data_IF_154517224377
#
_entry.id   IF_154517224377
#
_cell.length_a   1.000
_cell.length_b   1.000
_cell.length_c   1.000
_cell.angle_alpha   90.00
_cell.angle_beta   90.00
_cell.angle_gamma   90.00
#
_symmetry.space_group_name_H-M   'P 1'
#
loop_
_entity.id
_entity.type
_entity.pdbx_description
1 polymer ?
#
# COMPACT_ATOMS: atom_id res chain seq x y z
N UNK A 1 -31.47 7.36 -52.59
CA UNK A 1 -30.31 8.04 -52.42
C UNK A 1 -30.14 8.01 -51.05
N UNK A 2 -29.52 7.99 -50.40
CA UNK A 2 -29.46 8.26 -49.02
C UNK A 2 -27.83 8.58 -48.43
N UNK A 3 -27.38 9.30 -48.45
CA UNK A 3 -25.91 10.21 -47.78
C UNK A 3 -25.49 9.52 -46.75
N UNK A 4 -24.69 8.46 -47.17
CA UNK A 4 -23.26 8.29 -45.75
C UNK A 4 -22.44 9.47 -45.81
N UNK A 5 -22.54 10.19 -44.26
CA UNK A 5 -21.55 11.20 -43.93
C UNK A 5 -20.79 10.84 -42.98
N UNK A 6 -19.78 10.63 -43.41
CA UNK A 6 -18.39 9.89 -43.05
C UNK A 6 -18.03 10.94 -41.56
N UNK A 7 -17.74 10.17 -40.25
CA UNK A 7 -17.21 11.21 -39.00
C UNK A 7 -16.18 11.16 -39.65
N UNK A 8 -15.54 12.43 -39.74
CA UNK A 8 -13.83 13.05 -40.06
C UNK A 8 -12.68 11.94 -38.71
N UNK A 9 -12.14 11.04 -38.93
CA UNK A 9 -10.95 10.62 -38.20
C UNK A 9 -10.20 12.34 -37.88
N UNK A 10 -9.93 12.71 -36.93
CA UNK A 10 -9.50 13.64 -35.88
C UNK A 10 -7.63 13.25 -35.70
N UNK A 11 -7.43 13.09 -37.01
CA UNK A 11 -5.44 12.69 -36.94
C UNK A 11 -4.98 14.24 -36.33
N UNK A 12 -4.21 14.27 -35.60
CA UNK A 12 -3.52 15.15 -34.86
C UNK A 12 -3.48 15.19 -33.51
N UNK A 13 -2.98 13.90 -32.60
CA UNK A 13 -2.72 14.43 -31.84
C UNK A 13 -1.52 14.25 -31.37
N UNK A 14 -0.69 15.79 -31.34
CA UNK A 14 0.63 16.75 -31.21
C UNK A 14 1.40 15.21 -30.17
N UNK A 15 2.17 14.45 -30.48
CA UNK A 15 3.23 13.49 -30.03
C UNK A 15 4.13 14.45 -29.31
N UNK A 16 3.64 15.46 -28.39
CA UNK A 16 4.68 15.78 -27.10
C UNK A 16 5.05 14.63 -26.19
N UNK A 17 6.10 14.25 -26.16
CA UNK A 17 6.45 13.34 -25.28
C UNK A 17 5.76 13.78 -23.48
N UNK A 18 4.96 12.73 -23.27
CA UNK A 18 4.19 13.21 -21.74
C UNK A 18 5.03 13.46 -21.12
N UNK A 19 4.78 14.49 -20.18
CA UNK A 19 5.98 14.77 -18.91
C UNK A 19 5.81 13.41 -17.97
N UNK A 20 7.19 13.07 -17.34
CA UNK A 20 6.85 12.08 -16.08
C UNK A 20 6.24 12.03 -15.24
N UNK A 21 5.38 10.91 -14.79
CA UNK A 21 4.84 11.45 -14.23
C UNK A 21 5.11 11.56 -12.51
N UNK A 22 4.60 12.48 -11.55
CA UNK A 22 5.35 13.36 -10.65
C UNK A 22 5.77 11.87 -9.54
N UNK A 23 5.43 10.85 -9.47
CA UNK A 23 5.66 10.07 -8.82
C UNK A 23 7.17 8.93 -9.19
N UNK A 24 7.75 9.52 -10.44
CA UNK A 24 9.00 9.10 -10.96
C UNK A 24 9.75 9.97 -10.70
N UNK A 25 9.69 11.21 -10.15
CA UNK A 25 10.92 12.55 -9.86
C UNK A 25 10.73 12.27 -8.89
N UNK A 26 12.10 12.17 -8.16
CA UNK A 26 12.85 12.54 -7.29
C UNK A 26 11.86 13.87 -6.04
N UNK A 27 11.10 13.70 -5.17
CA UNK A 27 10.66 14.31 -4.49
C UNK A 27 11.21 14.68 -2.95
N UNK A 28 11.56 15.25 -2.46
CA UNK A 28 12.55 15.67 -1.30
C UNK A 28 11.05 14.82 0.06
N UNK A 29 11.64 14.22 1.04
CA UNK A 29 10.36 13.89 2.09
C UNK A 29 9.65 15.39 2.79
N UNK A 30 8.95 15.39 3.54
CA UNK A 30 8.45 16.35 4.35
C UNK A 30 9.55 16.41 5.72
N UNK A 31 10.38 17.30 5.79
CA UNK A 31 11.36 17.45 6.72
C UNK A 31 11.10 17.24 8.04
N UNK A 32 9.89 17.86 8.26
CA UNK A 32 9.48 17.76 9.84
C UNK A 32 9.02 16.33 10.26
N UNK A 33 8.82 15.32 9.13
CA UNK A 33 8.79 13.86 9.37
C UNK A 33 9.91 13.34 9.47
N UNK A 34 10.73 13.31 8.18
CA UNK A 34 11.91 12.49 7.72
C UNK A 34 13.27 13.64 7.50
N UNK A 35 13.86 12.96 8.37
CA UNK A 35 15.34 13.35 8.27
C UNK A 35 15.78 13.42 6.47
N UNK A 36 16.27 14.35 5.65
CA UNK A 36 17.13 13.64 4.61
C UNK A 36 18.74 13.78 4.58
N UNK A 37 19.23 13.19 4.19
CA UNK A 37 20.64 12.70 3.95
C UNK A 37 21.54 13.02 2.76
N UNK A 38 22.38 14.04 2.81
CA UNK A 38 22.88 14.39 1.83
C UNK A 38 22.95 13.56 0.58
N UNK A 39 23.84 12.75 1.24
CA UNK A 39 23.85 11.38 0.43
C UNK A 39 22.88 10.63 -0.28
N UNK A 40 21.62 10.35 0.33
CA UNK A 40 20.45 9.51 -0.41
C UNK A 40 19.93 10.93 -1.03
N UNK A 41 19.84 11.63 -0.94
CA UNK A 41 19.31 13.01 -1.96
C UNK A 41 20.34 12.99 -3.28
N UNK A 42 21.72 12.88 -2.91
CA UNK A 42 22.48 13.40 -4.34
C UNK A 42 22.12 12.00 -5.35
N UNK A 43 22.28 10.64 -4.59
CA UNK A 43 21.67 9.35 -5.56
C UNK A 43 20.36 9.21 -6.07
N UNK A 44 19.08 9.93 -5.01
CA UNK A 44 18.11 9.46 -5.89
C UNK A 44 17.73 10.87 -6.82
N UNK A 45 18.02 11.81 -6.66
CA UNK A 45 18.51 12.92 -8.05
C UNK A 45 19.28 12.29 -9.17
N UNK A 46 20.48 11.66 -9.10
CA UNK A 46 21.23 11.38 -9.92
C UNK A 46 20.42 10.30 -10.86
N UNK A 47 19.77 9.54 -10.22
CA UNK A 47 18.35 7.87 -11.30
C UNK A 47 17.48 8.78 -11.55
N UNK A 48 16.73 10.01 -11.19
CA UNK A 48 15.54 10.62 -11.71
C UNK A 48 15.64 10.91 -12.84
N UNK A 49 14.44 11.10 -13.46
CA UNK A 49 12.74 10.20 -13.70
C UNK A 49 13.14 8.78 -13.40
N UNK A 50 12.93 7.85 -12.85
CA UNK A 50 12.47 6.37 -12.94
C UNK A 50 12.27 6.14 -14.49
N UNK A 51 12.59 4.97 -14.60
CA UNK A 51 11.25 3.95 -15.79
C UNK A 51 10.13 4.10 -15.50
N UNK A 52 9.33 4.63 -16.55
CA UNK A 52 7.90 4.75 -16.35
C UNK A 52 7.36 3.55 -17.99
N UNK A 53 5.86 3.08 -17.95
CA UNK A 53 5.99 2.40 -16.01
C UNK A 53 7.01 1.63 -15.82
N UNK A 54 6.89 0.92 -14.05
CA UNK A 54 8.19 0.19 -13.71
C UNK A 54 7.51 -1.53 -14.30
N UNK A 55 8.45 -2.46 -14.32
CA UNK A 55 8.09 -3.38 -15.30
C UNK A 55 7.58 -4.54 -14.28
N UNK A 56 7.45 -4.41 -13.07
CA UNK A 56 6.60 -4.84 -11.82
C UNK A 56 6.16 -4.09 -10.30
N UNK A 57 4.67 -4.45 -9.98
CA UNK A 57 4.41 -3.65 -9.22
C UNK A 57 5.28 -3.79 -7.96
N UNK A 58 5.34 -2.42 -7.45
CA UNK A 58 6.19 -2.57 -5.86
C UNK A 58 5.10 -3.50 -4.64
N UNK A 59 5.95 -4.00 -3.65
CA UNK A 59 5.05 -5.20 -2.96
C UNK A 59 5.77 -4.53 -1.24
N UNK A 60 4.95 -4.43 -0.30
CA UNK A 60 5.85 -4.16 0.74
C UNK A 60 5.29 -5.29 2.12
N UNK A 61 6.36 -5.25 3.16
CA UNK A 61 5.93 -6.42 3.75
C UNK A 61 5.23 -5.48 5.17
N UNK A 62 5.19 -4.29 5.41
CA UNK A 62 4.84 -2.96 6.17
C UNK A 62 4.05 -2.52 5.18
N UNK A 63 2.97 -1.60 5.86
CA UNK A 63 2.28 -0.35 5.02
C UNK A 63 3.87 0.53 4.35
N UNK A 64 3.73 1.18 2.99
CA UNK A 64 4.60 1.59 2.60
C UNK A 64 4.47 3.13 3.28
N UNK A 65 5.75 3.83 3.55
CA UNK A 65 6.15 5.04 4.35
C UNK A 65 5.82 6.32 3.31
N UNK A 66 5.02 6.36 2.29
CA UNK A 66 4.36 7.55 1.74
C UNK A 66 3.18 7.41 1.83
N UNK A 67 2.38 6.04 2.03
CA UNK A 67 0.91 5.80 2.11
C UNK A 67 0.36 6.68 3.58
N UNK A 68 1.32 7.33 4.29
CA UNK A 68 0.97 8.11 5.59
C UNK A 68 1.51 9.55 5.12
N UNK A 69 2.52 9.89 4.57
CA UNK A 69 2.56 11.31 4.09
C UNK A 69 1.93 11.58 3.14
N UNK A 70 1.48 10.98 2.14
CA UNK A 70 0.54 11.65 1.02
C UNK A 70 -1.15 11.63 1.50
N UNK A 71 -1.21 11.17 2.47
CA UNK A 71 -2.92 10.80 2.65
C UNK A 71 -3.65 11.58 3.03
N UNK A 72 -2.69 13.08 3.43
CA UNK A 72 -3.50 14.23 3.96
C UNK A 72 -4.24 14.44 4.76
N UNK A 73 -5.55 14.34 4.93
CA UNK A 73 -6.81 14.10 5.88
C UNK A 73 -6.86 12.83 6.37
N UNK A 74 -6.53 11.90 5.70
CA UNK A 74 -6.71 10.57 6.33
C UNK A 74 -4.94 10.03 7.18
N UNK A 75 -4.03 11.04 6.66
CA UNK A 75 -3.07 10.50 8.02
C UNK A 75 -2.79 9.56 9.50
N UNK A 76 -4.21 10.84 10.10
CA UNK A 76 -4.31 10.40 11.47
C UNK A 76 -4.89 9.04 11.77
N UNK A 77 -5.73 8.71 10.72
CA UNK A 77 -6.55 7.36 10.73
C UNK A 77 -5.50 6.79 10.37
N UNK A 78 -4.67 6.80 9.74
CA UNK A 78 -3.91 5.43 9.00
C UNK A 78 -2.77 5.60 9.91
N UNK A 79 -2.29 6.38 10.64
CA UNK A 79 -1.30 6.04 11.52
C UNK A 79 -2.12 5.83 13.01
N UNK A 80 -3.22 5.95 13.44
CA UNK A 80 -4.18 5.53 14.57
C UNK A 80 -4.38 3.91 14.16
N UNK A 81 -4.97 3.61 12.75
CA UNK A 81 -5.26 2.20 12.55
C UNK A 81 -3.70 1.18 12.49
N UNK A 82 -2.86 2.10 12.11
CA UNK A 82 -1.75 1.09 12.05
C UNK A 82 -1.23 0.69 13.24
N UNK A 83 -1.02 1.96 14.74
CA UNK A 83 -1.05 1.74 15.56
C UNK A 83 -1.74 0.00 16.40
N UNK A 84 -2.93 0.19 15.93
CA UNK A 84 -4.07 -1.18 16.41
C UNK A 84 -3.15 -2.68 15.69
N UNK A 85 -2.90 -2.48 14.42
CA UNK A 85 -2.57 -3.79 13.90
C UNK A 85 -1.08 -4.01 13.77
N UNK A 86 0.13 -3.15 14.17
CA UNK A 86 0.43 -3.10 14.02
C UNK A 86 2.19 -4.45 14.28
N UNK A 87 1.41 -5.26 15.51
CA UNK A 87 1.40 -6.47 16.49
C UNK A 87 1.03 -7.85 15.05
N UNK A 88 0.39 -7.19 15.07
CA UNK A 88 -0.43 -8.42 13.79
C UNK A 88 0.73 -8.32 12.46
N UNK A 89 0.23 -7.16 11.76
CA UNK A 89 1.60 -7.13 10.76
C UNK A 89 3.12 -7.58 11.52
N UNK A 90 3.32 -7.65 12.09
CA UNK A 90 4.61 -8.24 12.88
C UNK A 90 4.43 -9.99 12.82
N UNK A 91 3.74 -10.40 12.92
CA UNK A 91 3.87 -11.74 13.26
C UNK A 91 2.93 -12.36 12.33
N UNK A 92 2.08 -11.79 11.55
CA UNK A 92 2.02 -12.06 9.52
C UNK A 92 3.31 -12.36 9.10
N UNK A 93 4.68 -11.90 9.40
CA UNK A 93 5.63 -11.69 8.46
C UNK A 93 6.50 -12.62 9.53
N UNK A 94 6.67 -12.84 10.58
CA UNK A 94 7.64 -13.54 10.77
C UNK A 94 7.00 -15.04 12.15
N UNK A 95 5.85 -14.95 12.08
CA UNK A 95 5.33 -16.53 12.32
C UNK A 95 5.22 -17.38 11.34
N UNK A 96 5.58 -18.58 11.60
CA UNK A 96 5.36 -19.71 10.16
C UNK A 96 3.81 -20.02 9.71
N UNK A 97 3.03 -19.43 10.88
CA UNK A 97 1.84 -20.20 10.76
C UNK A 97 0.87 -18.79 9.93
N UNK A 98 1.02 -17.95 9.50
CA UNK A 98 0.91 -16.97 8.69
C UNK A 98 1.43 -16.82 7.32
N UNK A 99 0.72 -16.29 6.09
CA UNK A 99 1.18 -15.92 5.13
C UNK A 99 2.03 -14.33 5.42
N UNK A 100 3.33 -14.81 5.01
CA UNK A 100 4.24 -13.57 5.71
C UNK A 100 3.98 -12.69 3.93
N UNK A 101 3.95 -13.00 3.02
CA UNK A 101 4.01 -12.82 1.46
C UNK A 101 3.61 -10.82 1.99
N UNK A 102 4.89 -9.85 1.53
CA UNK A 102 4.27 -8.60 0.65
C UNK A 102 2.73 -8.34 0.17
N UNK A 103 2.61 -7.28 -0.03
CA UNK A 103 1.46 -6.74 -0.14
C UNK A 103 1.51 -5.71 -1.24
N UNK A 104 0.30 -5.75 -1.78
CA UNK A 104 0.31 -4.57 -2.55
C UNK A 104 -0.02 -3.09 -1.51
N UNK A 105 -0.13 -1.76 -2.79
CA UNK A 105 -0.27 -0.89 -2.09
C UNK A 105 -2.29 -0.54 -1.79
N UNK A 106 -2.56 -1.25 -2.86
CA UNK A 106 -4.11 -0.92 -2.48
C UNK A 106 -4.41 -1.61 -1.36
N UNK A 107 -3.85 -2.88 -1.11
CA UNK A 107 -4.35 -3.57 -0.04
C UNK A 107 -3.71 -2.82 1.58
N UNK A 108 -2.37 -2.49 1.53
CA UNK A 108 -2.17 -1.45 2.40
C UNK A 108 -2.92 -0.35 2.77
N UNK A 109 -3.89 0.38 1.53
CA UNK A 109 -4.60 1.42 2.05
C UNK A 109 -5.69 0.78 2.44
N UNK A 110 -6.10 -0.41 2.02
CA UNK A 110 -7.40 -0.92 2.46
C UNK A 110 -6.89 -1.44 4.08
N UNK A 111 -5.63 -1.76 4.17
CA UNK A 111 -5.84 -2.48 5.73
C UNK A 111 -5.75 -0.64 6.61
N UNK A 112 -5.05 0.28 6.40
CA UNK A 112 -4.56 1.10 6.93
C UNK A 112 -5.94 2.23 7.22
N UNK A 113 -7.16 2.22 6.29
CA UNK A 113 -8.40 2.72 6.70
C UNK A 113 -9.30 1.95 7.69
N UNK A 114 -9.07 0.04 7.82
CA UNK A 114 -9.02 -0.16 8.89
C UNK A 114 -11.08 -0.93 8.55
N UNK A 115 -10.91 -0.56 7.45
CA UNK A 115 -12.30 -2.31 6.96
C UNK A 115 -12.38 -3.15 6.64
N UNK A 116 -12.41 -4.05 7.63
CA UNK A 116 -12.69 -5.37 7.92
C UNK A 116 -13.71 -5.91 7.63
N UNK A 117 -14.51 -5.89 7.65
CA UNK A 117 -15.97 -6.10 7.77
C UNK A 117 -16.00 -7.28 6.52
N UNK A 118 -16.48 -8.70 6.87
CA UNK A 118 -16.64 -9.51 6.10
C UNK A 118 -18.15 -9.53 5.38
N UNK A 119 -18.17 -8.77 4.07
CA UNK A 119 -19.61 -9.05 3.20
C UNK A 119 -20.30 -10.74 3.53
N UNK A 120 -21.41 -10.70 3.87
CA UNK A 120 -21.98 -11.85 3.96
C UNK A 120 -22.66 -12.47 2.89
N UNK A 121 -21.96 -14.19 2.89
CA UNK A 121 -22.42 -14.38 2.02
C UNK A 121 -24.03 -14.30 0.88
N UNK A 122 -23.85 -13.04 -0.16
CA UNK A 122 -24.90 -12.57 -0.75
C UNK A 122 -25.31 -14.33 -1.52
N UNK A 123 -27.00 -14.13 -1.32
CA UNK A 123 -27.45 -15.16 -2.18
C UNK A 123 -27.33 -15.04 -4.15
N UNK A 124 -28.18 -16.16 -4.05
CA UNK A 124 -27.74 -16.86 -5.46
C UNK A 124 -26.81 -15.95 -6.39
N UNK A 125 -26.09 -16.59 -6.79
CA UNK A 125 -25.27 -16.39 -8.12
C UNK A 125 -25.50 -15.96 -9.01
N UNK A 126 -25.11 -14.53 -9.79
CA UNK A 126 -25.38 -13.96 -11.08
C UNK A 126 -25.44 -14.55 -12.15
N UNK A 127 -26.24 -13.92 -12.88
CA UNK A 127 -26.51 -15.32 -14.48
C UNK A 127 -25.12 -15.36 -15.35
N UNK A 128 -25.24 -16.42 -16.04
CA UNK A 128 -24.20 -16.62 -17.33
C UNK A 128 -24.36 -15.66 -18.93
N UNK A 129 -23.01 -14.55 -18.45
CA UNK A 129 -23.16 -13.89 -18.96
C UNK A 129 -22.42 -12.46 -18.70
N UNK A 130 -21.46 -12.81 -17.81
CA UNK A 130 -20.52 -11.81 -17.66
C UNK A 130 -19.55 -10.90 -18.46
N UNK A 131 -19.73 -9.87 -18.47
CA UNK A 131 -18.36 -9.10 -19.10
C UNK A 131 -16.94 -9.10 -18.80
N UNK A 132 -16.20 -8.71 -19.29
CA UNK A 132 -14.69 -8.69 -19.12
C UNK A 132 -14.41 -7.66 -17.40
N UNK A 133 -15.20 -6.70 -18.02
CA UNK A 133 -14.97 -5.65 -16.94
C UNK A 133 -15.70 -6.41 -15.38
N UNK A 134 -16.85 -7.31 -15.88
CA UNK A 134 -17.70 -7.86 -14.72
C UNK A 134 -16.45 -8.96 -13.95
N UNK A 135 -15.92 -9.46 -14.75
CA UNK A 135 -14.87 -10.51 -14.24
C UNK A 135 -14.13 -10.02 -13.62
N UNK A 136 -13.24 -8.88 -13.85
CA UNK A 136 -12.41 -7.76 -13.49
C UNK A 136 -12.99 -6.98 -12.23
N UNK A 137 -13.93 -6.93 -12.09
CA UNK A 137 -14.97 -6.57 -10.69
C UNK A 137 -14.90 -7.62 -9.65
N UNK A 138 -15.43 -8.97 -10.13
CA UNK A 138 -15.24 -9.83 -9.24
C UNK A 138 -13.47 -10.43 -8.88
N UNK A 139 -12.63 -10.53 -9.24
CA UNK A 139 -11.74 -10.38 -9.08
C UNK A 139 -10.98 -9.56 -8.25
N UNK A 140 -11.43 -8.27 -8.11
CA UNK A 140 -10.82 -6.96 -7.12
C UNK A 140 -11.76 -7.47 -5.98
N UNK A 141 -13.06 -7.91 -6.10
CA UNK A 141 -14.21 -8.11 -4.84
C UNK A 141 -13.05 -9.12 -3.99
N UNK A 142 -12.77 -10.58 -4.38
CA UNK A 142 -12.67 -11.80 -4.15
C UNK A 142 -11.07 -11.08 -3.54
N UNK A 143 -10.63 -10.42 -4.07
CA UNK A 143 -8.99 -10.09 -3.61
C UNK A 143 -9.32 -9.13 -2.47
N UNK A 144 -10.08 -8.13 -2.32
CA UNK A 144 -10.75 -7.53 -1.55
C UNK A 144 -11.22 -8.29 -0.05
N UNK A 145 -11.65 -9.29 -0.38
CA UNK A 145 -12.75 -10.29 0.78
C UNK A 145 -11.38 -11.23 1.38
N UNK A 146 -10.26 -11.69 0.37
CA UNK A 146 -9.66 -12.44 1.03
C UNK A 146 -8.34 -12.05 1.98
N UNK A 147 -7.99 -10.28 1.26
CA UNK A 147 -7.68 -9.53 2.16
C UNK A 147 -8.20 -9.23 3.97
N UNK A 148 -9.59 -8.85 3.76
CA UNK A 148 -10.65 -8.84 5.20
C UNK A 148 -10.55 -10.20 5.94
N UNK A 149 -10.57 -11.26 5.22
CA UNK A 149 -10.14 -12.12 5.93
C UNK A 149 -9.00 -12.36 6.87
N UNK A 150 -8.11 -12.00 6.06
CA UNK A 150 -6.92 -12.27 6.79
C UNK A 150 -6.70 -11.24 8.02
N UNK A 151 -7.30 -10.11 8.29
CA UNK A 151 -7.54 -9.27 9.07
C UNK A 151 -8.47 -9.55 10.30
N UNK A 152 -9.87 -9.76 9.66
CA UNK A 152 -10.76 -10.38 10.61
C UNK A 152 -10.40 -11.50 11.08
N UNK A 153 -10.29 -12.70 10.36
CA UNK A 153 -10.25 -13.79 10.91
C UNK A 153 -8.94 -14.03 11.90
N UNK A 154 -7.97 -14.39 11.38
CA UNK A 154 -6.59 -14.19 11.69
C UNK A 154 -6.13 -13.63 12.39
N UNK A 155 -6.74 -12.34 13.05
CA UNK A 155 -6.09 -11.27 13.77
C UNK A 155 -7.02 -11.16 14.97
N UNK A 156 -8.57 -11.67 14.43
CA UNK A 156 -9.33 -11.09 15.46
C UNK A 156 -10.05 -9.98 15.79
N UNK A 157 -9.50 -9.18 13.99
CA UNK A 157 -9.66 -7.59 14.29
C UNK A 157 -10.96 -6.83 13.71
N UNK A 158 -11.97 -6.38 14.92
CA UNK A 158 -13.06 -5.82 14.45
C UNK A 158 -12.54 -4.78 13.39
N UNK A 159 -13.62 -3.90 12.37
CA UNK A 159 -13.42 -2.75 12.02
C UNK A 159 -13.22 -1.34 13.09
N UNK A 160 -12.35 -0.55 12.24
CA UNK A 160 -11.93 0.29 12.74
C UNK A 160 -12.72 1.56 13.42
N UNK A 161 -12.55 1.85 14.89
CA UNK A 161 -13.62 2.86 15.31
C UNK A 161 -12.16 4.02 16.07
N UNK A 162 -12.62 5.64 15.84
CA UNK A 162 -11.91 6.98 15.98
C UNK A 162 -11.90 6.55 17.71
N UNK A 163 -13.01 6.09 18.34
CA UNK A 163 -12.81 5.48 19.85
C UNK A 163 -11.95 4.50 20.55
N UNK A 164 -11.42 3.94 19.69
CA UNK A 164 -10.56 3.10 20.28
C UNK A 164 -9.16 3.38 20.45
N UNK A 165 -8.53 3.21 21.76
CA UNK A 165 -7.12 3.81 21.94
C UNK A 165 -6.12 2.17 21.94
N UNK A 166 -5.92 2.28 20.57
CA UNK A 166 -4.75 1.00 20.30
C UNK A 166 -3.19 1.73 21.36
N UNK A 167 -2.70 0.38 21.37
CA UNK A 167 -0.75 0.58 22.21
C UNK A 167 -0.45 0.86 20.82
N UNK A 168 0.31 2.19 21.14
CA UNK A 168 1.80 1.84 20.01
C UNK A 168 2.59 2.36 21.21
N UNK A 169 4.10 0.71 20.86
CA UNK A 169 5.22 0.82 21.81
C UNK A 169 4.00 0.72 23.19
N UNK A 170 4.39 1.96 24.07
CA UNK A 170 4.11 2.05 25.55
C UNK A 170 3.09 2.99 25.70
N UNK A 171 2.83 3.71 24.71
CA UNK A 171 1.52 4.79 24.64
C UNK A 171 0.18 4.44 24.25
N UNK A 172 -0.95 4.84 24.78
CA UNK A 172 -2.25 4.29 23.98
C UNK A 172 -2.02 5.92 23.63
N UNK A 173 -2.69 5.74 22.16
CA UNK A 173 -2.77 6.62 21.17
C UNK A 173 -4.02 6.78 21.05
N UNK A 174 -4.85 8.27 20.95
CA UNK A 174 -6.38 9.15 20.62
C UNK A 174 -6.15 8.70 19.25
N UNK A 175 -7.52 8.61 18.38
CA UNK A 175 -7.68 9.17 17.27
C UNK A 175 -7.05 10.51 17.00
N UNK A 176 -7.46 11.67 17.38
CA UNK A 176 -6.86 13.01 17.67
C UNK A 176 -5.11 13.22 18.23
N UNK A 177 -4.63 12.54 18.81
CA UNK A 177 -2.80 12.47 19.34
C UNK A 177 -2.67 12.00 17.39
N UNK A 178 -2.99 11.13 16.79
CA UNK A 178 -2.49 10.30 15.65
C UNK A 178 -2.90 11.60 14.50
N UNK A 179 -3.96 12.23 14.46
CA UNK A 179 -3.90 13.56 13.53
C UNK A 179 -2.83 14.94 13.87
N UNK A 180 -2.81 15.02 15.17
CA UNK A 180 -1.96 16.27 15.13
C UNK A 180 -0.17 16.35 15.76
N UNK A 181 0.09 15.05 16.27
CA UNK A 181 1.17 14.75 16.66
C UNK A 181 1.82 14.12 15.72
N UNK A 182 2.86 15.31 15.28
CA UNK A 182 4.09 14.70 14.35
C UNK A 182 5.01 14.02 14.98
N UNK A 183 5.81 14.15 15.74
CA UNK A 183 6.42 13.27 16.67
C UNK A 183 5.96 11.49 16.94
N UNK A 184 4.81 11.18 16.66
CA UNK A 184 4.09 9.88 16.59
C UNK A 184 4.18 9.87 15.16
N UNK A 185 4.02 10.43 14.10
CA UNK A 185 4.08 10.56 12.57
C UNK A 185 5.08 10.02 12.47
N UNK A 186 6.31 10.06 13.00
CA UNK A 186 7.75 10.24 12.82
C UNK A 186 8.04 8.89 12.80
N UNK A 187 7.86 8.60 14.42
CA UNK A 187 8.17 7.12 14.63
C UNK A 187 7.32 6.35 13.95
N UNK A 188 6.36 6.08 13.44
CA UNK A 188 5.55 5.33 12.86
C UNK A 188 6.06 4.85 11.51
N UNK A 189 6.27 6.02 10.79
CA UNK A 189 7.20 6.20 9.43
C UNK A 189 8.71 5.96 9.60
N UNK A 190 9.32 5.88 10.83
CA UNK A 190 10.27 5.28 11.01
C UNK A 190 10.12 3.79 10.78
N UNK A 191 9.49 3.50 12.10
CA UNK A 191 9.42 1.94 12.22
C UNK A 191 8.65 1.38 10.32
N UNK A 192 7.74 1.72 9.75
CA UNK A 192 7.66 1.03 8.83
C UNK A 192 8.76 1.04 7.69
N UNK A 193 9.68 2.07 7.53
CA UNK A 193 10.50 2.09 7.12
C UNK A 193 11.76 1.00 7.27
N UNK A 194 12.01 1.43 8.26
CA UNK A 194 13.11 0.03 9.29
C UNK A 194 12.12 -1.27 8.67
N UNK A 195 10.99 -1.73 9.07
CA UNK A 195 10.56 -2.88 9.14
C UNK A 195 10.67 -3.44 7.41
N UNK A 196 10.23 -2.61 6.22
CA UNK A 196 10.05 -3.24 4.95
C UNK A 196 11.57 -3.17 4.51
N UNK A 197 12.51 -2.28 5.18
CA UNK A 197 14.31 -2.95 4.68
C UNK A 197 14.87 -4.18 5.46
N UNK A 198 14.36 -4.66 6.80
CA UNK A 198 14.71 -5.77 7.44
C UNK A 198 14.04 -7.03 6.48
N UNK A 199 12.75 -6.93 5.97
CA UNK A 199 12.24 -7.72 4.97
C UNK A 199 12.61 -8.04 4.16
N UNK A 200 13.08 -7.05 3.07
CA UNK A 200 13.51 -7.59 2.00
C UNK A 200 15.08 -7.38 1.89
N UNK A 201 15.83 -6.75 3.00
CA UNK A 201 17.22 -7.93 3.06
C UNK A 201 16.88 -8.64 3.52
N UNK A 202 16.94 -9.35 4.16
CA UNK A 202 16.15 -10.75 4.49
C UNK A 202 15.57 -11.87 3.62
N UNK A 203 14.76 -11.60 2.88
CA UNK A 203 14.45 -11.65 1.56
C UNK A 203 15.65 -11.95 0.42
N UNK A 204 16.01 -11.15 0.41
CA UNK A 204 18.03 -10.28 -0.59
C UNK A 204 18.40 -11.95 0.06
N UNK A 205 18.44 -12.08 1.48
CA UNK A 205 20.09 -12.90 1.77
C UNK A 205 19.25 -14.11 1.72
N UNK A 206 17.83 -14.54 1.68
CA UNK A 206 17.88 -15.72 1.54
C UNK A 206 17.98 -16.46 0.38
N UNK A 207 17.44 -15.43 -0.70
CA UNK A 207 17.75 -15.58 -2.42
C UNK A 207 19.41 -15.97 -2.59
N UNK A 208 19.97 -15.23 -1.82
CA UNK A 208 21.59 -15.61 -2.27
C UNK A 208 22.22 -16.84 -1.51
N UNK A 209 21.99 -17.10 -0.43
CA UNK A 209 22.42 -18.18 0.09
C UNK A 209 21.31 -19.86 -0.43
N UNK A 210 20.12 -19.66 -0.65
CA UNK A 210 19.90 -20.71 -1.55
C UNK A 210 20.12 -20.96 -3.16
N UNK A 211 20.60 -19.85 -3.68
CA UNK A 211 21.81 -19.99 -4.77
C UNK A 211 23.03 -20.58 -4.57
N UNK A 212 23.46 -20.32 -3.40
CA UNK A 212 24.86 -20.92 -3.28
C UNK A 212 24.88 -22.32 -2.54
N UNK A 213 23.45 -23.28 -2.58
CA UNK A 213 23.34 -24.06 -2.67
C UNK A 213 23.09 -25.29 -3.35
N UNK A 214 23.44 -25.10 -4.85
CA UNK A 214 23.62 -25.63 -6.11
C UNK A 214 24.50 -25.86 -6.47
N UNK A 215 25.62 -25.78 -5.84
CA UNK A 215 26.68 -25.87 -6.49
C UNK A 215 27.90 -27.02 -5.44
#
# INVERSE_FOLDING_TARGET
>A
MKTRRGGKKHAGHNSQPRPPHAAFTYEPPPVDILGNTPNWESALKSVSPLCHPPPRAALYYFPPPFSFITAGDKTGRFIHNYARICMFCKQRVFEPHFDGRPLRISEWRHALHGDYGLDEPDGPTPPSGSSVADVHARLRHEQKQAFRKLFARSAGLVSYSKDMLPKFRRDRITATAAASGRGLARQVIWEVNEMNWRCELRALDALLVDVGQIG
#
